data_IF_858291163810
#
_entry.id   IF_858291163810
#
_cell.length_a   1.000
_cell.length_b   1.000
_cell.length_c   1.000
_cell.angle_alpha   90.00
_cell.angle_beta   90.00
_cell.angle_gamma   90.00
#
_symmetry.space_group_name_H-M   'P 1'
#
loop_
_entity.id
_entity.type
_entity.pdbx_description
1 polymer ?
#
# COMPACT_ATOMS: atom_id res chain seq x y z
N UNK A 1 24.93 4.24 4.78
CA UNK A 1 23.37 4.00 5.19
C UNK A 1 23.57 3.04 5.85
N UNK A 2 23.17 2.73 7.25
CA UNK A 2 23.21 1.49 7.90
C UNK A 2 21.90 0.79 7.91
N UNK A 3 22.28 -0.46 8.01
CA UNK A 3 21.18 -1.89 7.22
C UNK A 3 19.92 -1.83 7.95
N UNK A 4 20.24 -1.29 9.39
CA UNK A 4 19.17 -1.26 10.21
C UNK A 4 18.04 0.02 9.66
N UNK A 5 18.62 1.62 9.42
CA UNK A 5 17.64 2.16 8.62
C UNK A 5 17.08 2.09 7.87
N UNK A 6 17.74 1.52 6.70
CA UNK A 6 17.17 0.63 5.05
C UNK A 6 16.34 -0.11 5.61
N UNK A 7 16.12 -1.19 6.42
CA UNK A 7 14.82 -2.04 7.36
C UNK A 7 13.91 -1.53 7.73
N UNK A 8 14.30 -0.38 8.37
CA UNK A 8 13.11 0.70 8.96
C UNK A 8 12.38 1.42 7.82
N UNK A 9 13.18 2.08 6.58
CA UNK A 9 12.66 2.66 6.03
C UNK A 9 11.56 2.00 5.00
N UNK A 10 11.97 0.68 4.44
CA UNK A 10 11.35 -0.14 4.07
C UNK A 10 9.88 -0.77 4.83
N UNK A 11 10.07 -0.96 6.08
CA UNK A 11 9.35 -1.63 6.75
C UNK A 11 8.22 -0.36 7.01
N UNK A 12 8.61 0.94 7.12
CA UNK A 12 7.55 2.34 7.16
C UNK A 12 6.70 2.45 5.53
N UNK A 13 7.78 2.51 4.89
CA UNK A 13 6.86 2.22 3.16
C UNK A 13 6.12 1.45 3.29
N UNK A 14 6.03 0.26 3.73
CA UNK A 14 5.27 -1.00 3.17
C UNK A 14 3.87 -0.94 4.49
N UNK A 15 4.08 -0.34 5.38
CA UNK A 15 3.17 -0.41 6.55
C UNK A 15 1.99 1.04 5.76
N UNK A 16 2.67 1.98 5.83
CA UNK A 16 2.02 2.62 4.53
C UNK A 16 1.07 2.67 3.23
N UNK A 17 2.21 2.50 2.46
CA UNK A 17 1.74 1.81 1.17
C UNK A 17 0.37 0.49 1.45
N UNK A 18 0.71 -0.38 2.14
CA UNK A 18 -0.20 -1.10 2.29
C UNK A 18 -1.51 -0.32 2.56
N UNK A 19 -1.59 0.18 4.09
CA UNK A 19 -2.52 1.15 4.43
C UNK A 19 -3.69 1.73 3.15
N UNK A 20 -2.46 2.55 2.46
CA UNK A 20 -2.95 3.63 1.38
C UNK A 20 -3.76 2.45 0.40
N UNK A 21 -3.38 1.27 -0.14
CA UNK A 21 -4.02 0.75 -0.50
C UNK A 21 -4.93 -0.02 -0.11
N UNK A 22 -5.02 -0.18 0.84
CA UNK A 22 -6.36 -0.65 1.60
C UNK A 22 -7.40 0.57 1.93
N UNK A 23 -6.97 1.28 2.07
CA UNK A 23 -7.87 2.54 1.98
C UNK A 23 -8.37 3.00 0.88
N UNK A 24 -7.63 2.61 -0.43
CA UNK A 24 -8.35 2.76 -2.05
C UNK A 24 -9.42 1.82 -2.35
N UNK A 25 -8.63 0.09 -2.17
CA UNK A 25 -9.61 -0.66 -2.23
C UNK A 25 -10.95 -1.04 -1.77
N UNK A 26 -10.87 -0.29 -0.21
CA UNK A 26 -12.19 -0.27 0.16
C UNK A 26 -13.23 0.77 1.04
N UNK A 27 -12.32 2.22 0.37
CA UNK A 27 -13.52 3.14 1.37
C UNK A 27 -12.97 3.99 0.00
N UNK A 28 -12.19 4.03 -0.80
CA UNK A 28 -12.14 5.45 -1.19
C UNK A 28 -12.83 5.60 -2.64
N UNK A 29 -13.89 6.50 -2.77
CA UNK A 29 -14.72 6.12 -4.07
C UNK A 29 -13.75 7.14 -5.43
N UNK A 30 -12.52 6.86 -5.33
CA UNK A 30 -12.01 7.71 -6.73
C UNK A 30 -11.73 7.13 -7.91
N UNK A 31 -12.46 7.67 -8.70
CA UNK A 31 -13.47 7.09 -10.12
C UNK A 31 -12.43 5.34 -10.66
N UNK A 32 -11.24 5.44 -11.00
CA UNK A 32 -10.76 4.64 -11.51
C UNK A 32 -10.38 3.30 -10.19
N UNK A 33 -10.61 3.43 -9.17
CA UNK A 33 -10.19 2.38 -8.06
C UNK A 33 -11.71 2.27 -7.65
N UNK A 34 -12.76 2.73 -7.74
CA UNK A 34 -14.62 2.70 -7.74
C UNK A 34 -14.58 1.88 -9.20
N UNK A 35 -14.36 1.84 -10.63
CA UNK A 35 -14.60 1.07 -11.46
C UNK A 35 -14.29 -0.42 -11.38
N UNK A 36 -12.78 -0.26 -11.17
CA UNK A 36 -12.50 -1.76 -10.33
C UNK A 36 -12.94 -2.71 -9.29
N UNK A 37 -13.24 -1.89 -8.31
CA UNK A 37 -14.09 -2.43 -7.24
C UNK A 37 -15.46 -2.96 -7.65
N UNK A 38 -15.93 -2.26 -8.81
CA UNK A 38 -17.33 -2.37 -9.07
C UNK A 38 -17.59 -3.49 -10.24
N UNK A 39 -16.48 -3.78 -11.35
CA UNK A 39 -16.45 -4.76 -11.74
C UNK A 39 -15.69 -6.13 -10.62
N UNK A 40 -14.96 -6.00 -9.74
CA UNK A 40 -14.63 -6.90 -9.16
C UNK A 40 -15.74 -8.08 -8.02
N UNK A 41 -16.62 -6.69 -7.50
CA UNK A 41 -18.32 -6.80 -7.36
C UNK A 41 -19.24 -7.63 -8.33
N UNK A 42 -19.32 -7.64 -9.72
CA UNK A 42 -20.00 -8.02 -10.72
C UNK A 42 -19.54 -9.63 -10.76
N UNK A 43 -18.30 -9.70 -10.95
CA UNK A 43 -17.18 -10.61 -10.74
C UNK A 43 -17.96 -11.89 -10.16
N UNK A 44 -17.55 -11.32 -8.70
CA UNK A 44 -17.81 -12.55 -7.08
C UNK A 44 -19.46 -12.30 -7.17
N UNK A 45 -20.15 -11.41 -8.07
CA UNK A 45 -21.65 -12.04 -7.38
C UNK A 45 -22.39 -12.96 -8.38
N UNK A 46 -23.10 -13.96 -7.62
CA UNK A 46 -23.63 -14.93 -7.71
C UNK A 46 -23.35 -16.43 -7.51
N UNK A 47 -22.69 -16.57 -6.25
CA UNK A 47 -22.97 -17.38 -4.92
C UNK A 47 -22.91 -17.79 -3.63
N UNK A 48 -22.28 -18.73 -2.93
CA UNK A 48 -22.38 -18.55 -1.59
C UNK A 48 -20.68 -18.06 -1.10
N UNK A 49 -20.11 -19.23 -1.78
CA UNK A 49 -19.01 -19.04 -2.06
C UNK A 49 -18.16 -17.83 -2.38
N UNK A 50 -18.62 -17.53 -3.02
CA UNK A 50 -18.49 -16.01 -3.89
C UNK A 50 -18.48 -15.21 -3.34
N UNK A 51 -19.42 -14.90 -2.43
CA UNK A 51 -19.51 -13.93 -1.38
C UNK A 51 -19.08 -13.88 -0.22
N UNK A 52 -18.13 -15.08 0.15
CA UNK A 52 -17.34 -15.14 1.30
C UNK A 52 -15.75 -14.46 0.94
N UNK A 53 -15.62 -14.34 -0.53
CA UNK A 53 -14.42 -13.72 -1.23
C UNK A 53 -14.82 -12.33 -0.83
N UNK A 54 -16.08 -12.01 -1.61
CA UNK A 54 -17.06 -10.53 -1.26
C UNK A 54 -16.11 -9.94 0.07
N UNK A 55 -16.15 -10.55 1.32
CA UNK A 55 -16.18 -9.82 2.27
C UNK A 55 -14.75 -9.63 2.59
N UNK A 56 -13.93 -9.87 2.24
CA UNK A 56 -12.28 -9.95 2.22
C UNK A 56 -12.29 -8.30 1.32
N UNK A 57 -12.91 -7.40 0.39
CA UNK A 57 -12.82 -6.33 -0.44
C UNK A 57 -13.72 -5.41 0.65
N UNK A 58 -14.43 -6.09 1.34
CA UNK A 58 -15.24 -5.22 2.28
C UNK A 58 -14.47 -4.78 3.36
N UNK A 59 -13.86 -4.98 4.06
CA UNK A 59 -13.19 -5.46 5.39
C UNK A 59 -11.79 -4.93 5.47
N UNK A 60 -11.62 -3.90 6.32
CA UNK A 60 -10.20 -3.25 5.71
C UNK A 60 -9.05 -4.18 6.47
N UNK A 61 -9.47 -4.34 8.08
CA UNK A 61 -8.79 -5.53 8.39
C UNK A 61 -8.62 -6.87 7.53
N UNK A 62 -9.59 -7.22 6.75
CA UNK A 62 -9.44 -8.45 6.13
C UNK A 62 -8.34 -8.04 4.68
N UNK A 63 -8.87 -6.72 4.04
CA UNK A 63 -8.03 -6.59 2.70
C UNK A 63 -6.38 -6.16 3.14
N UNK A 64 -6.12 -5.67 4.07
CA UNK A 64 -5.22 -5.50 4.71
C UNK A 64 -3.70 -6.38 4.79
N UNK A 65 -4.25 -7.45 5.49
CA UNK A 65 -3.49 -8.50 5.57
C UNK A 65 -2.76 -9.10 3.80
N UNK A 66 -3.70 -9.13 3.02
CA UNK A 66 -3.28 -9.10 1.57
C UNK A 66 -3.25 -8.45 0.68
N UNK A 67 -3.23 -7.19 0.73
CA UNK A 67 -2.69 -5.88 0.04
C UNK A 67 -1.00 -5.77 1.03
N UNK A 68 -1.25 -6.12 2.55
CA UNK A 68 0.26 -6.21 3.10
C UNK A 68 1.29 -7.25 2.47
N UNK A 69 0.45 -8.06 2.33
CA UNK A 69 1.90 -9.25 1.62
C UNK A 69 1.99 -9.28 -0.10
N UNK A 70 0.87 -8.35 -0.97
CA UNK A 70 1.25 -8.23 -2.11
C UNK A 70 2.76 -7.11 -2.15
N UNK A 71 2.91 -6.44 -1.18
CA UNK A 71 3.83 -4.98 -1.02
C UNK A 71 5.20 -5.98 -0.49
N UNK A 72 4.87 -6.86 0.38
CA UNK A 72 6.56 -7.65 0.68
C UNK A 72 6.69 -8.64 0.11
N UNK A 73 5.73 -9.08 -1.50
CA UNK A 73 5.88 -9.79 -1.77
C UNK A 73 6.59 -9.39 -2.97
N UNK A 74 6.29 -8.33 -3.42
CA UNK A 74 6.70 -7.46 -4.81
C UNK A 74 7.96 -6.94 -4.15
N UNK A 75 8.49 -6.39 -2.80
CA UNK A 75 9.47 -6.61 -2.34
C UNK A 75 10.89 -7.45 -2.40
N UNK A 76 10.13 -8.57 -2.02
CA UNK A 76 11.12 -10.19 -2.31
C UNK A 76 11.44 -9.99 -3.58
N UNK A 77 10.66 -10.09 -4.21
CA UNK A 77 10.69 -10.22 -5.63
C UNK A 77 11.46 -9.41 -6.37
N UNK A 78 11.58 -7.96 -6.19
CA UNK A 78 12.20 -7.02 -6.75
C UNK A 78 13.86 -7.29 -5.93
N UNK A 79 13.95 -7.89 -4.82
CA UNK A 79 15.44 -7.78 -3.96
C UNK A 79 15.56 -6.50 -3.39
N UNK A 80 14.30 -5.60 -2.59
CA UNK A 80 14.85 -4.68 -1.88
C UNK A 80 15.34 -5.21 -0.44
N UNK A 81 14.70 -6.59 -0.15
CA UNK A 81 15.53 -6.90 0.91
C UNK A 81 17.10 -7.42 1.64
N UNK A 82 17.10 -7.28 -0.44
CA UNK A 82 19.06 -7.40 -0.30
C UNK A 82 19.97 -5.79 -0.87
N UNK A 83 19.27 -5.12 -0.83
CA UNK A 83 19.38 -3.73 -1.19
C UNK A 83 20.01 -3.61 -0.57
N UNK A 84 20.41 -3.47 0.57
CA UNK A 84 21.23 -2.84 1.75
C UNK A 84 22.77 -3.15 1.86
N UNK A 85 22.78 -4.55 0.77
CA UNK A 85 23.90 -4.48 0.20
C UNK A 85 24.89 -4.10 -0.87
N UNK A 86 24.30 -3.02 -1.19
CA UNK A 86 24.81 -1.87 -2.17
C UNK A 86 25.85 -1.63 -1.99
N UNK A 87 26.81 -1.75 -2.55
CA UNK A 87 28.35 -1.25 -2.62
C UNK A 87 28.33 -0.03 -2.90
N UNK A 88 29.30 0.75 -2.23
CA UNK A 88 29.71 1.98 -3.18
C UNK A 88 29.90 2.08 -4.91
N UNK A 89 28.99 2.80 -4.91
CA UNK A 89 29.49 2.86 -6.88
C UNK A 89 28.03 1.92 -7.42
N UNK A 90 27.55 0.65 -6.81
CA UNK A 90 26.35 0.11 -7.68
C UNK A 90 24.64 0.69 -7.66
N UNK A 91 24.61 1.08 -8.77
CA UNK A 91 22.86 1.10 -9.11
C UNK A 91 21.91 0.25 -8.59
N UNK A 92 20.81 1.08 -7.70
CA UNK A 92 19.40 0.10 -7.79
C UNK A 92 19.51 -0.41 -9.08
N UNK A 93 18.60 -1.92 -8.99
CA UNK A 93 18.02 -2.56 -9.89
C UNK A 93 16.77 -1.66 -10.46
N UNK A 94 16.09 -1.64 -11.51
CA UNK A 94 14.90 -1.60 -12.34
C UNK A 94 14.05 -1.64 -11.42
N UNK A 95 13.99 -2.59 -10.99
CA UNK A 95 12.91 -3.05 -10.31
C UNK A 95 12.56 -2.58 -8.36
N UNK A 96 14.49 -2.78 -8.32
CA UNK A 96 13.99 -1.72 -6.77
C UNK A 96 14.03 -0.41 -6.81
N UNK A 97 13.93 0.35 -7.80
CA UNK A 97 13.58 1.62 -8.44
C UNK A 97 12.36 1.69 -8.54
N UNK A 98 11.47 0.76 -9.20
CA UNK A 98 9.97 0.64 -9.33
C UNK A 98 9.42 0.93 -8.17
N UNK A 99 9.93 -0.39 -7.07
CA UNK A 99 8.89 -0.71 -6.11
C UNK A 99 8.99 0.82 -4.84
N UNK A 100 10.42 1.35 -4.90
CA UNK A 100 10.64 2.51 -4.15
C UNK A 100 9.60 3.66 -4.35
N UNK A 101 9.73 3.72 -6.10
CA UNK A 101 8.80 5.01 -6.76
C UNK A 101 6.89 4.71 -6.26
N UNK A 102 6.89 3.37 -6.61
CA UNK A 102 5.14 2.90 -6.71
C UNK A 102 5.39 3.47 -4.78
N UNK A 103 5.59 2.58 -3.96
CA UNK A 103 5.58 2.07 -2.44
C UNK A 103 5.25 3.86 -2.01
N UNK A 104 6.69 4.12 -2.13
CA UNK A 104 7.43 5.44 -1.86
C UNK A 104 6.21 6.53 -2.01
N UNK A 105 5.27 6.90 -3.22
CA UNK A 105 4.86 7.73 -3.69
C UNK A 105 3.24 7.42 -2.90
N UNK A 106 3.04 6.32 -2.90
CA UNK A 106 1.67 5.42 -1.97
C UNK A 106 2.26 5.88 -1.00
N UNK A 107 2.92 5.84 0.18
CA UNK A 107 3.41 6.12 1.39
C UNK A 107 3.47 7.27 1.82
N UNK A 108 4.13 8.28 1.16
CA UNK A 108 4.46 9.68 1.01
C UNK A 108 2.80 10.49 0.74
N UNK A 109 2.31 10.27 -0.08
CA UNK A 109 0.74 10.56 -0.73
C UNK A 109 -0.26 10.37 0.73
N UNK A 110 0.01 9.33 1.17
CA UNK A 110 -0.92 8.97 2.51
C UNK A 110 -0.66 9.48 3.60
N UNK A 111 0.65 9.59 3.97
CA UNK A 111 0.83 10.48 5.40
C UNK A 111 0.68 12.05 5.33
N UNK A 112 1.34 12.33 3.76
CA UNK A 112 0.92 13.74 3.53
C UNK A 112 -0.47 14.09 3.92
N UNK A 113 -1.77 13.08 3.43
CA UNK A 113 -2.83 13.33 4.05
C UNK A 113 -3.82 13.19 5.01
N UNK A 114 -2.60 12.49 6.09
CA UNK A 114 -2.69 12.37 7.12
C UNK A 114 -2.24 13.46 8.13
N UNK A 115 -0.83 14.15 7.43
CA UNK A 115 -0.71 15.50 8.18
C UNK A 115 -1.50 16.47 7.59
N UNK A 116 -2.16 17.03 6.63
CA UNK A 116 -3.36 18.00 5.92
C UNK A 116 -4.58 17.98 7.08
N UNK A 117 -4.73 16.13 6.89
CA UNK A 117 -6.31 16.37 7.98
C UNK A 117 -6.38 16.76 9.06
N UNK A 118 -5.08 16.40 10.00
CA UNK A 118 -4.51 17.01 11.15
C UNK A 118 -4.30 18.69 11.19
N UNK A 119 -3.37 18.77 10.10
CA UNK A 119 -3.60 20.58 10.50
C UNK A 119 -5.16 21.37 10.58
N UNK A 120 -5.83 20.74 9.64
CA UNK A 120 -7.52 21.17 9.92
C UNK A 120 -8.24 21.17 11.01
N UNK A 121 -7.97 19.85 11.81
CA UNK A 121 -8.50 19.70 12.75
C UNK A 121 -8.67 20.91 14.17
N UNK A 122 -7.32 21.39 13.76
CA UNK A 122 -7.40 22.17 15.14
C UNK A 122 -8.21 23.47 14.75
N UNK A 123 -9.08 23.90 13.75
CA UNK A 123 -9.67 24.98 13.64
C UNK A 123 -10.83 25.37 14.08
N UNK A 124 -11.88 23.92 14.35
CA UNK A 124 -13.52 23.87 14.26
C UNK A 124 -13.61 23.40 15.94
N UNK A 125 -13.10 23.88 16.79
CA UNK A 125 -13.16 24.06 18.22
C UNK A 125 -13.60 25.05 18.49
N UNK A 126 -14.95 25.45 18.31
CA UNK A 126 -16.24 26.81 18.70
C UNK A 126 -17.36 26.36 18.45
#
# INVERSE_FOLDING_TARGET
MSTEFYLIAVALVTVLSASRLTRLAVHDDFPPVRFFRDKMYDLLDGGVRRRQWQIITWCGYCASFWLTMAVVAWADLSGIFDGYQVVEGQDLSLWQQAWWFVNGTLAASYAAAILMANDGDNGDEN
#
